data_IF_315394644921
#
_entry.id   IF_315394644921
#
_cell.length_a   1.000
_cell.length_b   1.000
_cell.length_c   1.000
_cell.angle_alpha   90.00
_cell.angle_beta   90.00
_cell.angle_gamma   90.00
#
_symmetry.space_group_name_H-M   'P 1'
#
loop_
_entity.id
_entity.type
_entity.pdbx_description
1 polymer ?
#
# COMPACT_ATOMS: atom_id res chain seq x y z
N UNK A 1 -18.89 11.01 -4.86
CA UNK A 1 -18.48 10.69 -3.83
C UNK A 1 -17.03 10.10 -3.65
N UNK A 2 -15.93 9.59 -4.71
CA UNK A 2 -15.15 8.52 -4.66
C UNK A 2 -14.05 9.30 -4.39
N UNK A 3 -13.91 10.96 -4.58
CA UNK A 3 -12.32 11.08 -4.97
C UNK A 3 -11.42 11.13 -3.17
N UNK A 4 -12.12 11.27 -2.05
CA UNK A 4 -11.38 11.23 -1.15
C UNK A 4 -11.07 10.19 -0.61
N UNK A 5 -11.48 8.77 -0.74
CA UNK A 5 -11.16 7.45 -0.42
C UNK A 5 -9.77 7.05 -1.17
N UNK A 6 -9.47 7.72 -2.09
CA UNK A 6 -8.88 7.30 -3.69
C UNK A 6 -7.13 8.18 -2.95
N UNK A 7 -7.41 9.42 -2.59
CA UNK A 7 -6.28 10.75 -1.85
C UNK A 7 -5.71 10.06 -0.77
N UNK A 8 -6.78 9.36 0.13
CA UNK A 8 -6.62 8.85 1.36
C UNK A 8 -5.11 7.33 1.40
N UNK A 9 -5.74 6.26 0.24
CA UNK A 9 -4.84 5.56 0.14
C UNK A 9 -3.52 5.54 -0.60
N UNK A 10 -3.33 6.58 -1.33
CA UNK A 10 -2.33 7.55 -2.14
C UNK A 10 -1.18 8.03 -0.82
N UNK A 11 -1.59 8.69 -0.10
CA UNK A 11 -0.93 9.31 1.26
C UNK A 11 -0.58 8.50 2.00
N UNK A 12 -1.08 7.18 2.51
CA UNK A 12 -0.39 6.01 2.75
C UNK A 12 0.49 5.08 2.32
N UNK A 13 0.21 5.07 0.97
CA UNK A 13 1.49 4.27 0.11
C UNK A 13 2.66 5.14 0.05
N UNK A 14 2.37 6.38 -0.04
CA UNK A 14 3.73 7.60 -0.15
C UNK A 14 4.23 7.28 1.53
N UNK A 15 3.39 7.28 2.39
CA UNK A 15 4.32 7.15 3.82
C UNK A 15 4.81 5.79 4.09
N UNK A 16 4.47 4.91 3.65
CA UNK A 16 5.01 3.41 3.57
C UNK A 16 5.90 3.55 2.74
N UNK A 17 6.45 3.71 2.15
CA UNK A 17 7.57 4.10 0.81
C UNK A 17 8.23 4.81 1.37
N UNK A 18 8.32 5.85 2.28
CA UNK A 18 8.96 6.76 2.65
C UNK A 18 9.82 5.73 4.03
N UNK A 19 8.62 5.48 5.06
CA UNK A 19 9.42 4.59 6.20
C UNK A 19 10.49 3.31 5.40
N UNK A 20 10.33 2.98 4.41
CA UNK A 20 10.76 1.78 3.84
C UNK A 20 12.21 2.14 3.55
N UNK A 21 12.34 2.99 2.91
CA UNK A 21 13.47 3.71 2.53
C UNK A 21 14.24 4.12 3.67
N UNK A 22 13.46 4.69 4.51
CA UNK A 22 14.42 5.40 6.18
C UNK A 22 14.88 3.84 6.67
N UNK A 23 13.62 2.79 6.35
CA UNK A 23 14.28 1.89 6.94
C UNK A 23 15.78 1.14 6.14
N UNK A 24 15.73 1.34 4.88
CA UNK A 24 16.95 0.60 4.55
C UNK A 24 17.77 1.73 4.77
N UNK A 25 18.11 2.74 4.66
CA UNK A 25 19.15 4.23 4.88
C UNK A 25 19.35 3.19 6.72
N UNK A 26 19.16 2.96 7.22
CA UNK A 26 19.03 2.82 8.32
C UNK A 26 20.26 1.50 8.76
N UNK A 27 19.51 0.10 8.26
CA UNK A 27 20.21 -0.56 7.63
C UNK A 27 21.97 -0.96 6.67
N UNK A 28 21.76 -0.09 6.09
CA UNK A 28 23.49 0.08 5.35
C UNK A 28 23.89 1.09 6.28
N UNK A 29 23.44 2.18 7.04
CA UNK A 29 24.43 2.32 7.96
C UNK A 29 24.79 1.70 9.13
N UNK A 30 23.85 0.75 9.86
CA UNK A 30 24.24 -0.60 10.56
C UNK A 30 25.42 -1.07 10.06
N UNK A 31 25.13 -1.78 9.03
CA UNK A 31 25.82 -2.60 7.89
C UNK A 31 27.25 -2.31 8.18
N UNK A 32 27.45 -1.22 7.62
CA UNK A 32 28.62 0.00 7.57
C UNK A 32 29.63 0.08 9.22
N UNK A 33 28.49 0.50 9.94
CA UNK A 33 29.59 0.59 11.53
C UNK A 33 29.77 -0.97 11.63
N UNK A 34 28.95 -1.69 11.52
CA UNK A 34 29.41 -3.02 11.44
C UNK A 34 30.58 -3.73 11.18
N UNK A 35 30.60 -3.65 9.90
CA UNK A 35 32.20 -3.56 9.02
C UNK A 35 33.25 -3.12 9.44
N UNK A 36 33.41 -1.91 10.13
CA UNK A 36 34.52 -0.88 10.96
C UNK A 36 34.43 -1.13 12.34
N UNK A 37 33.77 -2.19 12.65
CA UNK A 37 34.08 -2.65 14.09
C UNK A 37 33.35 -1.51 15.08
N UNK A 38 32.38 -0.38 14.83
CA UNK A 38 32.15 0.61 15.67
C UNK A 38 33.30 1.56 15.90
N UNK A 39 34.03 1.98 15.06
CA UNK A 39 35.70 2.51 15.16
C UNK A 39 34.93 3.98 15.46
N UNK A 40 36.18 4.52 16.44
CA UNK A 40 35.56 5.59 17.37
C UNK A 40 35.10 6.81 16.78
N UNK A 41 36.23 7.13 15.83
CA UNK A 41 36.18 8.07 13.92
C UNK A 41 34.55 8.38 13.44
N UNK A 42 33.79 7.23 13.29
CA UNK A 42 32.23 7.26 13.20
C UNK A 42 31.62 8.60 13.17
N UNK A 43 31.64 9.31 14.30
CA UNK A 43 30.61 10.44 15.12
C UNK A 43 29.84 9.90 15.33
N UNK A 44 28.70 10.71 16.01
CA UNK A 44 27.79 10.55 17.19
C UNK A 44 26.73 9.35 17.06
N UNK A 45 26.86 8.20 17.80
CA UNK A 45 26.00 7.53 18.11
C UNK A 45 25.06 7.24 19.53
N UNK A 46 24.31 6.93 19.23
CA UNK A 46 23.59 6.21 21.01
C UNK A 46 23.60 4.33 20.84
N UNK A 47 24.95 4.16 22.39
CA UNK A 47 25.24 2.79 22.00
C UNK A 47 25.67 2.08 20.88
N UNK A 48 26.16 2.92 20.17
CA UNK A 48 26.27 2.39 19.09
C UNK A 48 25.59 2.01 17.80
N UNK A 49 24.02 2.68 17.80
CA UNK A 49 22.97 2.87 17.40
C UNK A 49 23.33 4.45 16.64
N UNK A 50 23.69 4.18 15.02
CA UNK A 50 23.66 5.51 14.13
C UNK A 50 22.49 5.74 13.49
N UNK A 51 22.56 7.45 13.02
CA UNK A 51 21.34 8.06 12.77
C UNK A 51 21.32 6.96 11.20
N UNK A 52 20.09 7.12 10.56
CA UNK A 52 19.77 6.63 9.13
C UNK A 52 20.65 7.34 8.08
N UNK A 53 21.01 8.60 8.29
CA UNK A 53 21.68 9.49 7.15
C UNK A 53 23.14 9.28 7.28
N UNK A 54 23.72 8.37 8.29
CA UNK A 54 25.21 8.71 8.59
C UNK A 54 25.73 8.18 7.58
N UNK A 55 25.15 6.75 7.34
CA UNK A 55 26.14 6.46 5.32
C UNK A 55 26.05 7.03 4.62
N UNK A 56 25.69 8.11 4.13
CA UNK A 56 25.62 8.79 3.00
C UNK A 56 27.18 10.06 3.14
N UNK A 57 26.78 10.07 4.91
CA UNK A 57 27.82 11.01 4.69
C UNK A 57 29.07 10.92 4.96
N UNK A 58 29.30 9.27 5.72
CA UNK A 58 30.63 8.30 5.11
C UNK A 58 30.57 7.75 3.99
N UNK A 59 30.15 8.05 2.72
CA UNK A 59 30.24 7.44 1.87
C UNK A 59 30.37 9.02 1.24
N UNK A 60 30.32 10.27 1.21
CA UNK A 60 31.23 11.07 0.80
C UNK A 60 32.36 11.37 0.78
N UNK A 61 32.96 11.06 2.26
CA UNK A 61 33.94 11.49 2.79
C UNK A 61 35.34 10.45 2.38
N UNK A 62 34.65 8.90 2.54
CA UNK A 62 35.10 7.55 2.11
C UNK A 62 35.10 6.51 0.97
N UNK A 63 34.03 6.96 0.30
CA UNK A 63 33.51 6.19 -0.93
C UNK A 63 35.10 5.40 -1.78
N UNK A 64 36.25 6.88 -1.96
CA UNK A 64 36.56 6.29 -3.19
C UNK A 64 38.38 5.58 -2.25
N UNK A 65 38.08 5.25 -0.91
CA UNK A 65 38.99 4.46 0.00
C UNK A 65 38.26 3.17 -0.07
N UNK A 66 36.68 2.93 0.07
CA UNK A 66 36.11 1.87 0.21
C UNK A 66 34.57 1.53 -0.39
N UNK A 67 35.40 1.39 -1.85
CA UNK A 67 33.91 1.18 -2.64
C UNK A 67 33.13 0.20 -2.76
N UNK A 68 33.56 -1.34 -2.25
CA UNK A 68 33.22 -2.27 -2.36
C UNK A 68 32.41 -2.58 -0.76
N UNK A 69 32.64 -1.54 0.20
CA UNK A 69 32.18 -1.58 1.84
C UNK A 69 30.84 -0.92 1.30
N UNK A 70 30.63 0.49 0.76
CA UNK A 70 29.82 1.24 0.48
C UNK A 70 28.66 0.84 -0.50
N UNK A 71 29.41 -0.01 -1.97
CA UNK A 71 28.49 -0.78 -2.39
C UNK A 71 27.79 -2.25 -1.89
N UNK A 72 28.23 -2.73 -1.01
CA UNK A 72 27.63 -3.84 -0.29
C UNK A 72 26.15 -3.31 0.90
N UNK A 73 26.71 -1.85 1.31
CA UNK A 73 25.94 -1.36 2.43
C UNK A 73 24.15 -0.66 1.51
N UNK A 74 24.77 -0.29 0.29
CA UNK A 74 23.86 0.11 -0.99
C UNK A 74 22.79 -1.15 -0.96
N UNK A 75 23.45 -2.11 -1.66
CA UNK A 75 22.61 -3.35 -1.85
C UNK A 75 21.87 -4.26 -0.41
N UNK A 76 22.46 -3.68 0.56
CA UNK A 76 21.89 -4.68 1.70
C UNK A 76 20.52 -3.36 2.37
N UNK A 77 20.80 -2.31 1.95
CA UNK A 77 19.34 -1.44 2.26
C UNK A 77 18.53 -1.29 1.59
N UNK A 78 19.36 -1.38 0.34
CA UNK A 78 18.09 -1.65 -1.03
C UNK A 78 17.23 -3.05 -1.05
N UNK A 79 17.44 -3.97 -0.35
CA UNK A 79 16.76 -5.27 -0.07
C UNK A 79 16.47 -5.19 1.16
N UNK A 80 16.34 -4.16 1.95
CA UNK A 80 15.75 -4.30 3.07
C UNK A 80 14.83 -3.06 3.06
N UNK A 81 14.40 -2.23 2.29
CA UNK A 81 13.46 -1.45 1.59
C UNK A 81 12.54 -2.11 0.98
N UNK A 82 13.22 -3.13 -0.15
CA UNK A 82 12.27 -3.97 -1.28
C UNK A 82 11.13 -4.87 -0.15
N UNK A 83 12.07 -5.17 0.66
CA UNK A 83 11.21 -6.28 1.66
C UNK A 83 10.06 -5.43 2.66
N UNK A 84 10.33 -4.14 3.12
CA UNK A 84 9.35 -3.49 3.60
C UNK A 84 8.50 -2.81 2.79
N UNK A 85 8.80 -2.41 1.60
CA UNK A 85 7.90 -2.33 0.73
C UNK A 85 6.79 -3.61 0.59
N UNK A 86 7.02 -4.54 0.12
CA UNK A 86 6.39 -5.64 -0.31
C UNK A 86 5.20 -6.39 0.93
N UNK A 87 6.07 -6.50 2.32
CA UNK A 87 4.83 -6.39 3.33
C UNK A 87 4.07 -5.72 3.57
N UNK A 88 4.01 -4.10 3.35
CA UNK A 88 3.36 -2.66 3.21
C UNK A 88 2.10 -2.72 2.30
N UNK A 89 3.21 -3.39 1.11
CA UNK A 89 2.11 -3.47 0.02
C UNK A 89 0.65 -4.69 0.44
N UNK A 90 1.48 -5.79 0.93
CA UNK A 90 0.72 -7.18 1.11
C UNK A 90 -0.54 -6.96 1.93
N UNK A 91 0.37 -6.38 3.34
CA UNK A 91 -0.52 -5.60 4.74
C UNK A 91 -1.94 -4.69 4.28
N UNK A 92 -1.51 -3.88 3.26
CA UNK A 92 -2.35 -3.36 2.61
C UNK A 92 -3.72 -3.97 2.15
N UNK A 93 -3.28 -4.85 1.25
CA UNK A 93 -4.25 -5.92 0.19
C UNK A 93 -5.01 -6.48 1.37
N UNK A 94 -4.59 -6.96 2.64
CA UNK A 94 -5.33 -7.84 3.31
C UNK A 94 -6.41 -6.83 4.31
N UNK A 95 -5.97 -5.59 4.66
CA UNK A 95 -6.75 -5.22 5.04
C UNK A 95 -8.09 -4.13 4.36
N UNK A 96 -7.43 -3.90 2.88
CA UNK A 96 -8.61 -3.66 1.97
C UNK A 96 -9.27 -4.69 1.71
N UNK A 97 -8.96 -5.84 1.44
CA UNK A 97 -10.16 -6.98 1.55
C UNK A 97 -11.20 -7.07 2.42
N UNK A 98 -10.59 -6.97 3.67
CA UNK A 98 -11.39 -7.56 4.67
C UNK A 98 -12.25 -6.44 5.43
N UNK A 99 -11.70 -5.16 4.75
CA UNK A 99 -13.16 -3.96 4.90
C UNK A 99 -14.21 -4.03 3.58
N UNK A 100 -13.65 -4.66 2.88
CA UNK A 100 -14.93 -4.96 1.54
C UNK A 100 -15.54 -5.85 2.13
N UNK A 101 -15.38 -7.37 2.65
CA UNK A 101 -15.65 -8.48 2.93
C UNK A 101 -16.57 -7.88 4.61
N UNK A 102 -16.67 -7.07 5.05
CA UNK A 102 -17.74 -6.18 6.20
C UNK A 102 -18.18 -5.36 5.45
N UNK A 103 -18.01 -4.68 4.73
CA UNK A 103 -19.31 -4.09 3.72
C UNK A 103 -20.56 -5.28 3.11
N UNK A 104 -19.73 -6.17 2.73
CA UNK A 104 -20.71 -7.17 2.18
C UNK A 104 -21.52 -8.06 3.25
N UNK A 105 -21.25 -7.72 4.59
CA UNK A 105 -22.09 -9.20 5.27
C UNK A 105 -22.53 -8.26 6.04
N UNK A 106 -23.06 -7.19 6.02
CA UNK A 106 -24.60 -6.22 6.17
C UNK A 106 -25.08 -5.95 5.10
N UNK A 107 -25.32 -6.93 3.81
CA UNK A 107 -26.18 -6.76 2.96
C UNK A 107 -25.86 -5.40 2.46
N UNK A 108 -25.32 -5.01 0.67
CA UNK A 108 -25.29 -3.76 0.43
C UNK A 108 -26.66 -3.88 -0.29
N UNK A 109 -27.64 -3.74 0.38
CA UNK A 109 -29.36 -3.18 0.07
C UNK A 109 -29.07 -1.62 -0.57
N UNK A 110 -28.27 -1.80 -1.87
CA UNK A 110 -28.84 -1.25 -2.55
C UNK A 110 -30.00 -1.17 -3.86
N UNK A 111 -30.71 -0.03 -4.24
CA UNK A 111 -31.95 0.15 -5.34
C UNK A 111 -31.03 -0.68 -6.54
N UNK A 112 -31.99 -1.47 -7.15
CA UNK A 112 -31.52 -1.97 -8.40
C UNK A 112 -31.47 -1.49 -9.87
N UNK A 113 -30.19 -1.19 -10.13
CA UNK A 113 -30.67 -0.43 -11.71
C UNK A 113 -30.93 -0.90 -12.77
N UNK A 114 -30.50 -0.45 -13.71
CA UNK A 114 -30.72 -0.78 -14.69
C UNK A 114 -30.35 -1.74 -14.90
N UNK A 115 -28.88 -1.97 -14.97
CA UNK A 115 -28.51 -3.27 -15.50
C UNK A 115 -28.33 -4.53 -14.50
N UNK A 116 -28.72 -4.08 -13.09
CA UNK A 116 -29.24 -5.45 -12.78
C UNK A 116 -30.47 -6.28 -12.65
N UNK A 117 -31.65 -5.15 -13.36
CA UNK A 117 -33.15 -5.92 -13.89
C UNK A 117 -32.29 -6.24 -15.20
N UNK A 118 -31.92 -5.66 -15.70
CA UNK A 118 -31.29 -6.44 -17.14
C UNK A 118 -30.91 -7.87 -17.20
N UNK A 119 -29.67 -7.81 -16.14
CA UNK A 119 -28.86 -9.26 -15.70
C UNK A 119 -29.26 -10.08 -15.25
N UNK A 120 -31.03 -10.03 -14.36
CA UNK A 120 -31.73 -10.69 -13.84
C UNK A 120 -33.05 -11.12 -14.77
N UNK A 121 -32.47 -10.97 -15.66
CA UNK A 121 -34.11 -10.70 -16.97
C UNK A 121 -35.55 -10.78 -16.08
N UNK A 122 -35.62 -9.38 -15.77
CA UNK A 122 -36.68 -9.31 -14.71
C UNK A 122 -38.05 -8.80 -15.69
N UNK A 123 -37.34 -8.14 -17.00
CA UNK A 123 -38.44 -7.54 -18.04
C UNK A 123 -39.13 -8.12 -19.11
N UNK A 124 -38.91 -9.59 -18.52
CA UNK A 124 -40.16 -10.64 -19.53
C UNK A 124 -41.25 -9.83 -19.78
N UNK A 125 -41.87 -10.63 -20.69
CA UNK A 125 -43.73 -10.37 -20.86
C UNK A 125 -44.59 -11.23 -19.84
N UNK A 126 -43.87 -12.48 -19.60
CA UNK A 126 -44.70 -13.38 -19.06
C UNK A 126 -43.86 -14.07 -17.61
N UNK A 127 -44.44 -14.72 -16.88
CA UNK A 127 -43.93 -15.01 -15.79
C UNK A 127 -44.39 -14.41 -14.84
N UNK A 128 -44.15 -14.66 -13.26
CA UNK A 128 -44.58 -14.44 -11.99
C UNK A 128 -44.07 -12.63 -11.84
N UNK A 129 -45.50 -11.77 -11.20
CA UNK A 129 -45.15 -10.47 -11.12
C UNK A 129 -44.18 -10.99 -9.79
N UNK A 130 -43.14 -10.21 -9.86
CA UNK A 130 -42.42 -9.97 -8.51
C UNK A 130 -41.77 -8.38 -7.93
N UNK A 131 -42.55 -7.62 -9.19
CA UNK A 131 -42.54 -5.89 -8.34
C UNK A 131 -42.66 -4.79 -9.55
N UNK A 132 -42.50 -3.73 -9.72
CA UNK A 132 -42.26 -2.72 -10.52
C UNK A 132 -40.82 -1.68 -10.67
N UNK A 133 -40.60 -1.14 -11.37
CA UNK A 133 -39.82 -0.01 -11.62
C UNK A 133 -39.94 0.93 -12.48
N UNK A 134 -39.00 2.05 -12.09
CA UNK A 134 -39.14 2.85 -12.33
C UNK A 134 -37.67 3.69 -12.76
N UNK A 135 -37.99 3.53 -14.76
CA UNK A 135 -36.70 3.94 -15.42
C UNK A 135 -35.96 5.23 -15.05
N UNK A 136 -35.02 5.75 -15.49
CA UNK A 136 -33.98 6.56 -15.36
C UNK A 136 -35.07 8.09 -16.25
N UNK A 137 -35.65 7.45 -17.51
CA UNK A 137 -37.04 8.20 -18.07
C UNK A 137 -37.69 8.43 -17.38
N UNK A 138 -38.54 7.86 -16.45
CA UNK A 138 -39.47 8.06 -15.54
C UNK A 138 -40.21 7.05 -16.35
N UNK A 139 -40.31 5.68 -17.27
CA UNK A 139 -41.15 4.66 -17.35
C UNK A 139 -41.36 3.76 -16.46
N UNK A 140 -42.61 3.11 -16.41
CA UNK A 140 -42.79 2.23 -15.46
C UNK A 140 -43.26 1.01 -15.62
N UNK A 141 -42.22 0.12 -15.17
CA UNK A 141 -42.04 -1.48 -15.74
C UNK A 141 -42.56 -2.20 -14.65
N UNK A 142 -43.38 -3.39 -15.07
CA UNK A 142 -43.60 -4.66 -14.49
C UNK A 142 -42.72 -5.67 -14.49
N UNK A 143 -41.82 -5.99 -13.64
CA UNK A 143 -40.78 -6.61 -13.12
C UNK A 143 -41.55 -8.73 -12.96
N UNK A 144 -41.64 -9.42 -13.75
CA UNK A 144 -42.00 -10.50 -13.85
C UNK A 144 -40.71 -11.94 -14.02
N UNK A 145 -40.68 -12.76 -13.12
CA UNK A 145 -39.42 -13.70 -13.15
C UNK A 145 -40.09 -15.39 -13.66
#
# INVERSE_FOLDING_TARGET
MSTGKQEGSQVVIKVLALLALLCGMWAATQFVAWKVNYAPGLGWNIQGVYPPWSVLLWAMEGYGQAPRLFAGAGSIGAVVAAVMLIVAVLWQTVVSNTSRAMETIHGSARWANQKDINSAELLKTEGLFVGGWIDPKGGFHYLRH
#
